data_IF_585187156434
#
_entry.id   IF_585187156434
#
_cell.length_a   1.000
_cell.length_b   1.000
_cell.length_c   1.000
_cell.angle_alpha   90.00
_cell.angle_beta   90.00
_cell.angle_gamma   90.00
#
_symmetry.space_group_name_H-M   'P 1'
#
loop_
_entity.id
_entity.type
_entity.pdbx_description
1 polymer ?
#
# COMPACT_ATOMS: atom_id res chain seq x y z
N UNK A 1 -29.66 -69.07 -10.21
CA UNK A 1 -27.62 -68.84 -9.97
C UNK A 1 -27.67 -68.01 -11.25
N UNK A 2 -28.91 -67.82 -12.10
CA UNK A 2 -28.84 -66.17 -13.42
C UNK A 2 -28.96 -65.25 -12.69
N UNK A 3 -29.67 -64.84 -11.73
CA UNK A 3 -29.84 -63.59 -10.88
C UNK A 3 -28.59 -63.15 -10.40
N UNK A 4 -27.78 -63.93 -9.85
CA UNK A 4 -26.41 -63.44 -9.05
C UNK A 4 -25.35 -63.11 -10.52
N UNK A 5 -25.17 -63.92 -11.16
CA UNK A 5 -25.21 -63.41 -12.91
C UNK A 5 -25.22 -62.30 -13.35
N UNK A 6 -26.32 -61.74 -12.92
CA UNK A 6 -26.69 -60.42 -13.93
C UNK A 6 -26.71 -59.04 -13.24
N UNK A 7 -26.68 -59.52 -11.58
CA UNK A 7 -26.42 -58.43 -10.80
C UNK A 7 -24.69 -57.85 -10.59
N UNK A 8 -23.91 -59.36 -10.95
CA UNK A 8 -22.43 -59.29 -11.16
C UNK A 8 -21.99 -58.93 -12.05
N UNK A 9 -22.97 -58.51 -13.46
CA UNK A 9 -22.80 -57.90 -14.67
C UNK A 9 -22.92 -56.42 -14.37
N UNK A 10 -24.35 -56.06 -13.78
CA UNK A 10 -24.53 -54.66 -13.55
C UNK A 10 -23.43 -53.95 -13.02
N UNK A 11 -23.06 -54.77 -11.68
CA UNK A 11 -21.88 -54.05 -11.00
C UNK A 11 -20.42 -54.11 -11.37
N UNK A 12 -19.95 -55.17 -12.51
CA UNK A 12 -19.17 -54.96 -13.44
C UNK A 12 -19.13 -54.39 -14.38
N UNK A 13 -20.02 -53.71 -15.22
CA UNK A 13 -20.00 -52.65 -16.38
C UNK A 13 -20.18 -51.29 -15.46
N UNK A 14 -20.95 -51.06 -14.19
CA UNK A 14 -20.92 -49.32 -13.51
C UNK A 14 -19.43 -49.57 -13.06
N UNK A 15 -18.69 -50.46 -12.78
CA UNK A 15 -17.37 -50.08 -11.95
C UNK A 15 -15.99 -49.94 -13.14
N UNK A 16 -16.59 -50.53 -14.57
CA UNK A 16 -15.65 -50.05 -15.64
C UNK A 16 -15.54 -49.04 -16.00
N UNK A 17 -17.03 -48.25 -16.11
CA UNK A 17 -17.80 -46.88 -16.35
C UNK A 17 -16.55 -46.03 -15.59
N UNK A 18 -16.67 -46.34 -14.25
CA UNK A 18 -16.23 -45.21 -13.15
C UNK A 18 -14.72 -45.03 -13.42
N UNK A 19 -14.06 -46.31 -13.39
CA UNK A 19 -12.82 -46.89 -14.43
C UNK A 19 -12.11 -45.60 -15.18
N UNK A 20 -12.94 -45.46 -16.05
CA UNK A 20 -13.13 -44.93 -17.84
C UNK A 20 -13.16 -43.52 -17.39
N UNK A 21 -14.12 -43.31 -16.34
CA UNK A 21 -14.20 -41.49 -15.88
C UNK A 21 -12.59 -41.20 -15.35
N UNK A 22 -12.34 -41.94 -14.37
CA UNK A 22 -11.07 -41.88 -13.53
C UNK A 22 -10.34 -40.92 -14.69
N UNK A 23 -9.79 -42.17 -15.26
CA UNK A 23 -8.29 -41.94 -16.58
C UNK A 23 -8.81 -40.45 -17.35
N UNK A 24 -9.99 -40.18 -17.71
CA UNK A 24 -10.50 -39.07 -18.40
C UNK A 24 -10.29 -38.33 -17.70
N UNK A 25 -11.07 -37.81 -16.61
CA UNK A 25 -10.96 -36.95 -15.76
C UNK A 25 -9.23 -36.56 -15.22
N UNK A 26 -8.40 -37.22 -14.51
CA UNK A 26 -7.24 -37.17 -14.82
C UNK A 26 -6.44 -36.90 -15.60
N UNK A 27 -6.82 -37.04 -16.98
CA UNK A 27 -6.07 -36.07 -18.05
C UNK A 27 -6.49 -34.22 -18.18
N UNK A 28 -7.44 -34.36 -17.85
CA UNK A 28 -8.44 -32.61 -17.37
C UNK A 28 -7.65 -31.81 -16.18
N UNK A 29 -6.98 -32.43 -15.07
CA UNK A 29 -6.92 -32.32 -14.08
C UNK A 29 -5.28 -31.47 -14.09
N UNK A 30 -4.68 -30.31 -13.78
CA UNK A 30 -3.43 -29.30 -14.15
C UNK A 30 -2.82 -30.58 -13.32
N UNK A 31 -2.51 -31.95 -13.12
CA UNK A 31 -1.73 -32.94 -13.04
C UNK A 31 -0.36 -32.55 -11.91
N UNK A 32 -1.05 -31.61 -10.61
CA UNK A 32 0.42 -30.88 -10.12
C UNK A 32 0.99 -31.53 -9.14
N UNK A 33 0.20 -32.42 -8.54
CA UNK A 33 0.46 -33.57 -7.37
C UNK A 33 0.53 -32.51 -5.68
N UNK A 34 -0.18 -31.55 -6.02
CA UNK A 34 -0.15 -30.86 -4.83
C UNK A 34 -0.02 -31.33 -3.62
N UNK A 35 -0.03 -32.67 -3.33
CA UNK A 35 0.19 -33.38 -2.19
C UNK A 35 -0.80 -32.95 -0.82
N UNK A 36 -2.05 -32.73 -1.52
CA UNK A 36 -3.28 -32.31 -0.61
C UNK A 36 -2.99 -31.00 0.39
N UNK A 37 -2.22 -30.04 -0.39
CA UNK A 37 -2.62 -28.69 0.12
C UNK A 37 -3.49 -27.80 -0.74
N UNK A 38 -3.68 -28.44 -2.02
CA UNK A 38 -4.34 -27.85 -2.97
C UNK A 38 -5.76 -27.76 -2.50
N UNK A 39 -6.44 -26.42 -2.61
CA UNK A 39 -7.95 -25.97 -2.17
C UNK A 39 -8.68 -27.38 -2.70
N UNK A 40 -8.79 -28.21 -3.05
CA UNK A 40 -9.74 -29.55 -2.86
C UNK A 40 -9.30 -30.32 -2.21
N UNK A 41 -8.61 -30.11 -1.18
CA UNK A 41 -8.12 -31.20 -0.13
C UNK A 41 -7.57 -32.64 -0.05
N UNK A 42 -7.30 -32.89 -1.58
CA UNK A 42 -7.14 -34.46 -1.58
C UNK A 42 -5.93 -34.46 -1.47
N UNK A 43 -5.39 -35.68 -1.40
CA UNK A 43 -3.29 -36.19 -1.32
C UNK A 43 -3.03 -35.86 -2.96
N UNK A 44 -3.58 -36.78 -4.30
CA UNK A 44 -3.54 -36.42 -5.29
C UNK A 44 -4.62 -36.25 -6.25
N UNK A 45 -3.92 -35.87 -7.60
CA UNK A 45 -4.97 -35.31 -8.48
C UNK A 45 -5.50 -36.37 -8.62
N UNK A 46 -4.80 -38.05 -8.80
CA UNK A 46 -5.79 -39.28 -8.51
C UNK A 46 -6.78 -39.30 -7.82
N UNK A 47 -6.62 -39.34 -6.27
CA UNK A 47 -7.80 -38.90 -5.59
C UNK A 47 -8.85 -38.10 -5.92
N UNK A 48 -8.53 -36.82 -6.39
CA UNK A 48 -9.40 -36.13 -7.02
C UNK A 48 -10.28 -36.48 -7.85
N UNK A 49 -9.96 -36.57 -9.20
CA UNK A 49 -9.92 -37.08 -10.24
C UNK A 49 -11.70 -38.61 -9.26
N UNK A 50 -10.88 -39.19 -9.05
CA UNK A 50 -11.75 -40.66 -7.99
C UNK A 50 -13.07 -40.12 -7.18
N UNK A 51 -13.15 -38.88 -6.85
CA UNK A 51 -13.92 -37.97 -5.52
C UNK A 51 -14.92 -37.32 -6.81
N UNK A 52 -14.67 -36.83 -8.24
CA UNK A 52 -15.49 -36.15 -8.86
C UNK A 52 -16.41 -37.56 -9.52
N UNK A 53 -15.02 -38.55 -9.89
CA UNK A 53 -16.21 -39.64 -10.30
C UNK A 53 -17.14 -39.95 -9.51
N UNK A 54 -16.87 -40.35 -8.46
CA UNK A 54 -17.78 -40.47 -7.36
C UNK A 54 -19.25 -39.70 -7.19
N UNK A 55 -19.14 -38.23 -7.58
CA UNK A 55 -20.47 -37.36 -7.98
C UNK A 55 -19.94 -36.03 -6.75
N UNK A 56 -18.67 -35.77 -6.61
CA UNK A 56 -17.77 -34.52 -6.40
C UNK A 56 -18.54 -33.42 -6.81
N UNK A 57 -18.50 -32.37 -6.31
CA UNK A 57 -18.37 -31.12 -7.64
C UNK A 57 -17.79 -31.36 -8.94
N UNK A 58 -18.32 -30.86 -10.14
CA UNK A 58 -16.98 -31.21 -11.08
C UNK A 58 -16.24 -29.86 -11.47
N UNK A 59 -15.66 -28.81 -10.32
CA UNK A 59 -15.01 -28.25 -10.46
C UNK A 59 -14.50 -28.15 -8.72
N UNK A 60 -14.43 -29.30 -8.76
CA UNK A 60 -13.71 -29.91 -6.84
C UNK A 60 -11.60 -29.28 -7.09
N UNK A 61 -11.15 -29.10 -8.06
CA UNK A 61 -10.12 -28.81 -8.20
C UNK A 61 -9.99 -26.94 -8.91
N UNK A 62 -10.00 -25.94 -7.83
CA UNK A 62 -10.23 -24.58 -8.11
C UNK A 62 -9.05 -24.03 -8.95
N UNK A 63 -7.54 -25.24 -9.71
CA UNK A 63 -6.85 -24.80 -10.44
C UNK A 63 -7.35 -25.54 -12.16
N UNK A 64 -8.88 -25.65 -11.97
CA UNK A 64 -8.75 -26.14 -13.41
C UNK A 64 -10.17 -24.86 -14.25
N UNK A 65 -9.45 -24.95 -15.47
CA UNK A 65 -10.11 -23.55 -16.10
C UNK A 65 -11.90 -24.38 -16.35
N UNK A 66 -12.65 -22.98 -17.32
CA UNK A 66 -13.93 -23.47 -17.11
C UNK A 66 -13.88 -24.51 -18.57
N UNK A 67 -13.02 -24.89 -19.58
CA UNK A 67 -13.19 -25.69 -20.11
C UNK A 67 -12.83 -27.05 -19.96
N UNK A 68 -11.62 -26.94 -19.06
CA UNK A 68 -11.71 -28.59 -18.08
C UNK A 68 -12.80 -29.04 -17.11
N UNK A 69 -13.05 -27.86 -16.67
CA UNK A 69 -14.69 -28.30 -15.88
C UNK A 69 -16.18 -28.84 -16.68
N UNK A 70 -16.19 -27.48 -17.84
CA UNK A 70 -17.21 -28.47 -18.89
C UNK A 70 -16.77 -29.79 -19.38
N UNK A 71 -15.37 -30.61 -20.26
CA UNK A 71 -15.19 -31.64 -20.10
C UNK A 71 -15.66 -32.37 -19.57
N UNK A 72 -15.09 -32.16 -18.05
CA UNK A 72 -15.52 -33.13 -17.11
C UNK A 72 -16.99 -33.36 -16.67
N UNK A 73 -17.60 -32.06 -16.66
CA UNK A 73 -19.16 -32.25 -16.13
C UNK A 73 -19.56 -33.02 -17.71
N UNK A 74 -19.10 -33.38 -19.18
CA UNK A 74 -19.31 -33.97 -20.28
C UNK A 74 -19.00 -35.58 -19.75
N UNK A 75 -17.53 -35.56 -19.12
CA UNK A 75 -17.65 -37.42 -18.81
C UNK A 75 -18.76 -37.58 -18.33
N UNK A 76 -19.00 -36.93 -16.98
CA UNK A 76 -19.61 -37.51 -15.38
C UNK A 76 -20.94 -37.71 -15.96
N UNK A 77 -22.04 -36.48 -16.94
CA UNK A 77 -22.82 -36.72 -17.40
C UNK A 77 -23.95 -35.36 -16.29
N UNK A 78 -23.14 -34.66 -15.33
CA UNK A 78 -23.72 -33.48 -14.74
C UNK A 78 -23.58 -32.24 -16.04
N UNK A 79 -24.41 -30.89 -15.14
CA UNK A 79 -24.57 -29.73 -15.33
C UNK A 79 -22.98 -28.90 -14.97
N UNK A 80 -22.67 -28.30 -16.06
CA UNK A 80 -20.70 -27.39 -15.83
C UNK A 80 -21.10 -26.73 -14.66
N UNK A 81 -20.46 -25.86 -13.66
CA UNK A 81 -20.38 -24.88 -12.74
C UNK A 81 -19.27 -23.76 -13.39
N UNK A 82 -19.85 -22.66 -13.27
CA UNK A 82 -18.79 -21.31 -13.45
C UNK A 82 -17.51 -21.58 -12.96
N UNK A 83 -16.94 -21.14 -13.36
CA UNK A 83 -15.56 -21.28 -12.39
C UNK A 83 -14.63 -19.73 -12.57
N UNK A 84 -14.43 -19.06 -11.10
CA UNK A 84 -13.40 -17.54 -11.25
C UNK A 84 -12.01 -18.25 -10.87
N UNK A 85 -11.11 -18.04 -12.21
CA UNK A 85 -9.89 -17.99 -11.75
C UNK A 85 -9.38 -17.41 -10.62
N UNK A 86 -8.68 -17.76 -10.16
CA UNK A 86 -7.90 -16.92 -8.83
C UNK A 86 -6.24 -17.36 -8.83
N UNK A 87 -6.24 -16.51 -8.11
CA UNK A 87 -4.71 -16.08 -8.18
C UNK A 87 -3.63 -16.20 -7.02
N UNK A 88 -3.05 -16.33 -6.31
CA UNK A 88 -2.13 -16.41 -5.21
C UNK A 88 -1.68 -14.67 -5.02
N UNK A 89 -2.31 -14.14 -4.04
CA UNK A 89 -1.67 -12.85 -3.43
C UNK A 89 -1.23 -13.02 -1.82
N UNK A 90 -0.40 -11.84 -1.95
CA UNK A 90 0.27 -11.50 0.00
C UNK A 90 0.16 -10.21 0.09
N UNK A 91 -1.08 -10.61 1.18
CA UNK A 91 -0.87 -9.23 2.70
C UNK A 91 -0.01 -8.86 2.70
N UNK A 92 1.07 -8.49 2.43
CA UNK A 92 2.41 -7.72 2.91
C UNK A 92 2.91 -7.50 1.84
N UNK A 93 3.05 -6.17 1.37
CA UNK A 93 4.46 -5.08 0.90
C UNK A 93 5.42 -4.67 2.04
N UNK A 94 5.31 -5.25 3.59
CA UNK A 94 6.17 -4.09 4.12
C UNK A 94 7.13 -5.46 4.57
N UNK A 95 8.26 -4.68 5.66
CA UNK A 95 9.76 -5.31 6.16
C UNK A 95 9.83 -5.93 7.40
N UNK A 96 8.91 -4.29 7.88
CA UNK A 96 8.57 -4.87 9.22
C UNK A 96 8.24 -6.29 10.39
N UNK A 97 8.66 -7.79 9.34
CA UNK A 97 8.27 -8.58 9.95
C UNK A 97 9.39 -9.58 10.19
N UNK A 98 10.22 -8.98 11.27
CA UNK A 98 11.48 -9.85 11.14
C UNK A 98 12.28 -10.23 10.43
N UNK A 99 12.02 -9.49 9.01
CA UNK A 99 12.40 -10.57 7.96
C UNK A 99 14.49 -10.39 8.02
N UNK A 100 14.55 -9.32 8.42
CA UNK A 100 15.98 -9.61 8.84
C UNK A 100 16.65 -10.17 9.93
N UNK A 101 16.08 -10.59 10.52
CA UNK A 101 16.50 -11.01 12.39
C UNK A 101 16.22 -12.19 12.18
N UNK A 102 15.34 -12.55 11.78
CA UNK A 102 14.88 -14.39 11.12
C UNK A 102 15.09 -14.98 9.87
N UNK A 103 15.68 -14.25 9.30
CA UNK A 103 16.44 -14.89 7.53
C UNK A 103 17.36 -15.63 7.76
N UNK A 104 17.64 -16.27 9.05
CA UNK A 104 18.65 -17.18 9.28
C UNK A 104 18.16 -18.69 9.53
N UNK A 105 16.50 -18.81 9.26
CA UNK A 105 15.99 -19.82 10.26
C UNK A 105 15.38 -20.67 8.77
N UNK A 106 15.29 -22.03 9.09
CA UNK A 106 15.18 -22.95 7.65
C UNK A 106 14.23 -23.14 6.79
N UNK A 107 13.12 -22.32 7.83
CA UNK A 107 11.41 -22.22 7.57
C UNK A 107 10.77 -21.26 8.18
N UNK A 108 9.38 -20.18 7.53
CA UNK A 108 8.79 -19.34 8.46
C UNK A 108 8.12 -20.06 9.41
N UNK A 109 8.04 -21.23 9.55
CA UNK A 109 7.33 -22.28 11.06
C UNK A 109 8.37 -21.98 11.94
N UNK A 110 9.82 -22.24 11.59
CA UNK A 110 10.75 -21.94 12.71
C UNK A 110 10.38 -20.47 13.22
N UNK A 111 10.66 -19.56 12.51
CA UNK A 111 10.43 -18.72 12.62
C UNK A 111 9.41 -17.52 13.39
N UNK A 112 8.13 -18.03 13.06
CA UNK A 112 7.37 -17.60 13.63
C UNK A 112 7.59 -18.31 15.27
N UNK A 113 7.97 -19.68 15.14
CA UNK A 113 7.83 -20.34 16.80
C UNK A 113 9.09 -19.24 17.75
N UNK A 114 10.21 -18.74 17.00
CA UNK A 114 11.15 -18.07 17.73
C UNK A 114 10.37 -16.82 18.67
N UNK A 115 9.44 -16.54 17.58
CA UNK A 115 8.93 -15.49 17.60
C UNK A 115 9.15 -13.76 17.27
N UNK A 116 8.38 -12.57 17.38
CA UNK A 116 8.45 -11.31 17.26
C UNK A 116 9.47 -10.30 18.16
N UNK A 117 10.00 -9.73 18.08
CA UNK A 117 10.58 -8.36 19.09
C UNK A 117 8.92 -7.23 19.21
N UNK A 118 8.95 -6.77 19.79
CA UNK A 118 8.05 -5.45 20.11
C UNK A 118 8.59 -4.46 19.21
N UNK A 119 9.42 -4.13 18.32
CA UNK A 119 10.21 -3.50 17.06
C UNK A 119 9.67 -4.18 16.12
N UNK A 120 9.21 -5.47 15.96
CA UNK A 120 8.67 -6.07 14.35
C UNK A 120 7.10 -6.48 14.65
N UNK A 121 6.64 -6.56 13.56
CA UNK A 121 5.29 -6.79 12.90
C UNK A 121 5.35 -8.48 13.08
N UNK A 122 4.44 -8.73 13.99
CA UNK A 122 3.86 -9.86 14.36
C UNK A 122 3.04 -10.67 12.85
N UNK A 123 2.58 -9.78 12.29
CA UNK A 123 1.61 -10.63 10.99
C UNK A 123 2.14 -10.91 10.14
N UNK A 124 2.99 -10.22 9.32
CA UNK A 124 3.44 -9.98 7.86
C UNK A 124 4.05 -11.10 7.64
N UNK A 125 4.09 -11.04 6.47
CA UNK A 125 5.26 -12.18 5.43
C UNK A 125 6.33 -12.45 6.38
N UNK A 126 7.48 -13.46 6.45
CA UNK A 126 8.99 -13.27 7.56
C UNK A 126 9.38 -13.43 5.99
N UNK A 127 9.61 -13.88 5.11
CA UNK A 127 10.49 -13.75 3.88
C UNK A 127 10.98 -15.31 3.72
N UNK A 128 11.07 -15.69 4.01
CA UNK A 128 11.91 -17.11 4.27
C UNK A 128 11.06 -17.98 3.12
N UNK A 129 9.94 -17.85 2.34
CA UNK A 129 10.06 -18.66 0.76
C UNK A 129 9.66 -19.86 1.40
N UNK A 130 8.75 -20.63 2.18
CA UNK A 130 8.28 -21.31 2.62
C UNK A 130 7.18 -22.12 1.31
N UNK A 131 6.40 -20.84 1.00
CA UNK A 131 5.18 -21.20 -0.14
C UNK A 131 6.14 -21.73 -1.51
N UNK A 132 7.60 -20.65 -1.45
CA UNK A 132 8.00 -21.13 -2.73
C UNK A 132 8.50 -22.50 -2.91
N UNK A 133 9.22 -23.59 -2.44
CA UNK A 133 9.10 -24.56 -1.96
C UNK A 133 8.18 -25.50 -2.41
N UNK A 134 7.12 -25.28 -1.88
CA UNK A 134 5.40 -25.97 -2.38
C UNK A 134 5.32 -25.61 -3.51
N UNK A 135 5.10 -24.55 -4.55
CA UNK A 135 5.11 -24.42 -5.55
C UNK A 135 5.66 -24.94 -6.61
N UNK A 136 4.89 -25.94 -7.47
CA UNK A 136 5.58 -26.68 -8.17
C UNK A 136 5.02 -26.06 -10.16
N UNK A 137 5.26 -24.96 -10.07
CA UNK A 137 5.05 -24.12 -10.82
C UNK A 137 5.64 -23.25 -11.05
N UNK A 138 6.89 -23.66 -10.34
CA UNK A 138 7.81 -21.48 -10.30
C UNK A 138 6.90 -20.86 -10.54
N UNK A 139 5.91 -20.11 -9.74
CA UNK A 139 5.48 -19.05 -10.03
C UNK A 139 5.32 -18.03 -8.34
N UNK A 140 6.44 -18.64 -7.52
CA UNK A 140 7.00 -17.98 -6.75
C UNK A 140 8.41 -18.02 -6.64
N UNK A 141 8.92 -16.79 -6.17
CA UNK A 141 10.30 -16.57 -5.89
C UNK A 141 10.80 -15.01 -4.61
N UNK A 142 11.68 -15.41 -3.90
CA UNK A 142 11.81 -14.23 -2.72
C UNK A 142 13.09 -13.36 -3.02
N UNK A 143 12.58 -12.27 -3.76
CA UNK A 143 12.98 -11.08 -3.85
C UNK A 143 13.11 -10.05 -2.45
N UNK A 144 14.30 -9.73 -2.11
CA UNK A 144 14.68 -8.99 -1.07
C UNK A 144 13.43 -8.95 0.60
N UNK A 145 13.63 -10.34 0.40
CA UNK A 145 13.52 -11.15 1.75
C UNK A 145 11.77 -10.96 1.80
N UNK A 146 10.75 -10.85 0.38
CA UNK A 146 9.30 -10.95 -0.14
C UNK A 146 8.99 -11.56 -0.75
N UNK A 147 8.30 -12.25 -0.91
CA UNK A 147 7.34 -13.04 -1.49
C UNK A 147 6.76 -12.52 -3.28
N UNK A 148 7.50 -12.89 -4.16
CA UNK A 148 6.98 -12.63 -5.16
C UNK A 148 6.19 -13.35 -5.85
N UNK A 149 5.07 -13.06 -6.63
CA UNK A 149 4.68 -14.47 -7.07
C UNK A 149 4.06 -13.85 -8.96
N UNK A 150 4.49 -14.65 -9.51
CA UNK A 150 4.36 -14.75 -11.15
C UNK A 150 2.82 -14.90 -11.16
N UNK A 151 2.12 -14.14 -11.73
CA UNK A 151 0.65 -14.21 -12.01
C UNK A 151 0.57 -15.23 -13.29
N UNK A 152 1.39 -15.33 -14.02
CA UNK A 152 0.80 -16.11 -15.45
C UNK A 152 1.22 -17.24 -14.97
N UNK A 153 2.20 -17.71 -14.01
CA UNK A 153 2.57 -19.24 -13.68
C UNK A 153 2.04 -19.68 -12.37
N UNK A 154 1.19 -18.54 -11.79
CA UNK A 154 0.16 -18.97 -10.73
C UNK A 154 -1.24 -19.67 -11.37
N UNK A 155 -1.58 -21.22 -11.11
CA UNK A 155 -2.62 -21.01 -11.61
C UNK A 155 -3.63 -21.28 -10.33
N UNK A 156 -3.71 -20.63 -9.61
CA UNK A 156 -4.64 -20.37 -8.38
C UNK A 156 -4.97 -21.87 -7.79
N UNK A 157 -3.98 -22.80 -7.42
CA UNK A 157 -4.37 -24.11 -6.60
C UNK A 157 -4.58 -24.06 -5.01
N UNK A 158 -3.79 -22.81 -4.72
CA UNK A 158 -4.21 -22.95 -3.32
C UNK A 158 -3.17 -23.77 -2.14
N UNK A 159 -2.42 -24.27 -2.98
CA UNK A 159 -0.99 -25.02 -1.98
C UNK A 159 -0.57 -24.49 -1.06
N UNK A 160 -0.22 -22.89 -1.23
CA UNK A 160 0.69 -22.09 -0.76
C UNK A 160 0.03 -21.78 0.83
N UNK A 161 -1.69 -21.30 0.87
CA UNK A 161 -2.11 -20.84 1.93
C UNK A 161 -1.76 -21.51 3.11
N UNK A 162 -2.58 -23.01 2.92
CA UNK A 162 -2.18 -23.77 4.51
C UNK A 162 -0.96 -23.61 5.20
N UNK A 163 0.00 -23.44 4.18
CA UNK A 163 1.44 -23.69 4.81
C UNK A 163 1.96 -22.34 4.80
N UNK A 164 1.60 -20.94 4.98
CA UNK A 164 1.85 -20.23 5.72
C UNK A 164 1.55 -19.77 6.87
N UNK A 165 2.48 -19.60 8.00
CA UNK A 165 2.33 -19.81 9.59
C UNK A 165 1.48 -18.16 10.05
N UNK A 166 1.87 -17.58 8.83
CA UNK A 166 1.04 -16.18 8.99
C UNK A 166 -0.17 -15.63 8.44
N UNK A 167 -1.15 -16.99 7.66
CA UNK A 167 -2.01 -16.79 6.82
C UNK A 167 -2.15 -15.36 6.28
N UNK A 168 -0.96 -15.01 5.26
CA UNK A 168 -0.99 -13.35 4.52
C UNK A 168 -1.63 -13.62 3.02
N UNK A 169 -1.81 -15.41 3.02
CA UNK A 169 -1.98 -15.65 1.41
C UNK A 169 -3.10 -16.20 1.57
N UNK A 170 -3.84 -14.99 0.37
CA UNK A 170 -5.30 -15.50 -0.44
C UNK A 170 -5.24 -15.80 -1.53
N UNK A 171 -6.59 -16.27 -2.38
CA UNK A 171 -6.20 -16.49 -3.86
C UNK A 171 -7.47 -14.85 -4.13
N UNK A 172 -7.22 -14.90 -4.84
CA UNK A 172 -8.13 -13.16 -5.21
C UNK A 172 -8.18 -13.56 -7.26
N UNK A 173 -9.65 -12.56 -7.23
CA UNK A 173 -9.48 -13.26 -8.59
C UNK A 173 -8.08 -12.78 -10.02
N UNK A 174 -8.17 -13.68 -10.69
CA UNK A 174 -7.23 -13.19 -11.91
C UNK A 174 -7.13 -11.86 -12.14
N UNK A 175 -8.71 -11.72 -12.47
CA UNK A 175 -9.30 -9.84 -13.46
C UNK A 175 -8.91 -9.24 -12.13
N UNK A 176 -8.86 -9.24 -10.75
CA UNK A 176 -8.42 -7.81 -9.49
C UNK A 176 -7.58 -7.05 -9.94
N UNK A 177 -7.72 -5.93 -9.87
CA UNK A 177 -6.47 -4.85 -9.89
C UNK A 177 -6.28 -4.18 -8.82
N UNK A 178 -6.79 -4.10 -7.83
CA UNK A 178 -7.09 -3.26 -6.49
C UNK A 178 -6.76 -4.87 -5.37
N UNK A 179 -5.79 -4.38 -4.57
CA UNK A 179 -4.95 -4.74 -3.52
C UNK A 179 -4.78 -4.50 -2.08
N UNK A 180 -4.71 -5.40 -1.70
CA UNK A 180 -4.85 -4.71 0.45
C UNK A 180 -3.40 -5.36 0.71
N UNK A 181 -1.96 -4.64 0.58
CA UNK A 181 -0.95 -5.43 1.18
C UNK A 181 -0.80 -5.46 2.65
N UNK A 182 -1.56 -5.52 3.10
CA UNK A 182 -1.12 -5.51 4.70
C UNK A 182 -2.29 -6.59 5.40
N UNK A 183 -2.07 -7.24 6.27
CA UNK A 183 -2.80 -8.23 7.49
C UNK A 183 -2.48 -7.92 8.79
N UNK A 184 -2.03 -6.92 8.85
CA UNK A 184 -1.22 -6.37 10.21
C UNK A 184 -2.85 -6.40 11.20
N UNK A 185 -2.94 -6.45 12.35
CA UNK A 185 -4.24 -5.94 12.80
C UNK A 185 -3.90 -4.89 14.17
N UNK A 186 -2.42 -4.52 14.04
CA UNK A 186 -2.05 -3.67 15.03
C UNK A 186 -2.40 -1.89 14.55
N UNK A 187 -2.97 -1.13 15.87
CA UNK A 187 -3.39 -0.12 15.83
C UNK A 187 -2.71 0.90 14.89
N UNK A 188 -3.17 2.68 14.95
CA UNK A 188 -2.42 3.58 13.91
C UNK A 188 -0.91 3.71 14.55
N UNK A 189 -0.79 3.58 15.65
CA UNK A 189 0.38 4.68 16.60
C UNK A 189 0.93 3.04 16.21
N UNK A 190 0.71 1.97 16.73
CA UNK A 190 1.79 1.26 16.70
C UNK A 190 2.05 0.79 15.17
N UNK A 191 1.28 0.98 14.05
CA UNK A 191 1.60 0.50 12.59
C UNK A 191 2.55 1.59 12.54
N UNK A 192 2.17 2.94 12.57
CA UNK A 192 3.23 4.00 12.09
C UNK A 192 4.66 3.96 12.79
N UNK A 193 4.91 3.29 13.83
CA UNK A 193 5.83 3.26 14.16
C UNK A 193 6.64 2.29 13.92
N UNK A 194 6.16 0.66 13.50
CA UNK A 194 6.51 -0.29 12.88
C UNK A 194 6.53 -0.51 11.44
N UNK A 195 5.71 -0.43 10.23
CA UNK A 195 5.85 -0.56 8.88
C UNK A 195 4.97 0.92 8.24
N UNK A 196 6.25 1.20 7.35
CA UNK A 196 5.86 2.42 6.34
C UNK A 196 4.34 2.01 5.71
N UNK A 197 4.26 0.57 5.00
CA UNK A 197 3.57 0.25 4.61
C UNK A 197 2.38 -0.51 4.88
N UNK A 198 1.70 -0.14 6.07
CA UNK A 198 0.89 -0.75 7.22
C UNK A 198 -0.24 -0.18 6.73
N UNK A 199 -1.48 -0.68 7.30
CA UNK A 199 -2.97 -0.22 6.83
C UNK A 199 -2.99 -0.02 8.37
N UNK A 200 -3.55 1.77 8.47
CA UNK A 200 -4.03 2.51 9.54
C UNK A 200 -5.43 2.13 10.48
N UNK A 201 -5.78 1.32 9.70
CA UNK A 201 -7.44 1.05 10.16
C UNK A 201 -8.45 2.11 10.28
N UNK A 202 -8.17 2.93 9.88
CA UNK A 202 -8.89 4.54 9.14
C UNK A 202 -10.39 4.86 8.63
N UNK A 203 -10.68 3.34 7.77
CA UNK A 203 -12.22 2.92 7.19
C UNK A 203 -12.67 3.90 5.90
N UNK A 204 -11.90 4.79 5.46
CA UNK A 204 -11.76 5.98 4.72
C UNK A 204 -12.12 4.88 3.46
N UNK A 205 -11.50 3.95 3.27
CA UNK A 205 -11.43 3.14 2.05
C UNK A 205 -12.84 2.43 1.98
N UNK A 206 -13.36 1.62 2.99
CA UNK A 206 -14.59 1.43 3.32
C UNK A 206 -16.08 2.75 3.00
N UNK A 207 -15.55 3.85 3.49
CA UNK A 207 -16.53 4.60 3.60
C UNK A 207 -17.00 5.65 1.80
N UNK A 208 -15.56 5.45 0.79
CA UNK A 208 -15.68 5.91 -0.20
C UNK A 208 -16.44 5.00 -1.40
N UNK A 209 -16.06 3.58 -1.15
CA UNK A 209 -16.37 2.58 -1.75
C UNK A 209 -17.90 1.96 -2.17
N UNK A 210 -18.01 2.84 -3.66
CA UNK A 210 -19.55 2.83 -4.19
C UNK A 210 -20.32 1.39 -4.03
N UNK A 211 -19.55 -0.03 -3.54
CA UNK A 211 -19.80 -1.07 -4.06
C UNK A 211 -20.47 -1.30 -2.56
N UNK A 212 -20.28 -0.94 -1.57
CA UNK A 212 -19.69 -1.59 -0.12
C UNK A 212 -18.90 -2.93 -0.36
N UNK A 213 -17.93 -2.86 -1.24
CA UNK A 213 -16.66 -4.10 -1.52
C UNK A 213 -15.85 -4.23 -0.62
N UNK A 214 -15.54 -3.16 0.61
CA UNK A 214 -14.41 -3.03 1.52
C UNK A 214 -14.91 -3.12 2.83
N UNK A 215 -14.41 -4.16 3.90
CA UNK A 215 -14.53 -3.98 4.90
C UNK A 215 -13.55 -3.90 6.39
N UNK A 216 -13.47 -3.57 7.11
CA UNK A 216 -13.00 -3.06 7.95
C UNK A 216 -13.07 -4.16 8.92
N UNK A 217 -11.66 -5.36 9.00
CA UNK A 217 -11.82 -6.65 9.65
C UNK A 217 -10.29 -6.57 10.87
N UNK A 218 -10.86 -6.64 12.02
CA UNK A 218 -9.64 -6.64 13.07
C UNK A 218 -8.63 -5.06 12.64
N UNK A 219 -8.87 -4.24 12.76
CA UNK A 219 -8.02 -3.23 11.72
C UNK A 219 -7.49 -3.10 10.68
N UNK A 220 -7.44 -3.54 10.06
CA UNK A 220 -7.55 -3.95 8.93
C UNK A 220 -8.39 -3.58 7.57
N UNK A 221 -8.04 -3.35 6.46
CA UNK A 221 -9.19 -3.05 5.33
C UNK A 221 -8.52 -4.26 4.55
N UNK A 222 -10.38 -5.13 4.29
CA UNK A 222 -10.61 -6.19 2.87
C UNK A 222 -11.23 -6.13 2.07
N UNK A 223 -10.87 -6.35 1.26
CA UNK A 223 -11.84 -6.27 -0.16
C UNK A 223 -12.49 -8.08 -0.50
N UNK A 224 -13.98 -7.48 -0.54
CA UNK A 224 -15.27 -8.38 -0.93
C UNK A 224 -14.94 -8.33 -2.78
N UNK A 225 -14.55 -9.29 -2.82
CA UNK A 225 -13.89 -9.92 -4.58
C UNK A 225 -15.08 -9.61 -5.36
N UNK A 226 -15.98 -10.43 -4.88
CA UNK A 226 -17.47 -10.62 -5.96
C UNK A 226 -18.45 -9.33 -5.66
N UNK A 227 -17.76 -8.33 -5.09
CA UNK A 227 -18.88 -6.98 -4.80
C UNK A 227 -17.36 -5.70 -5.78
N UNK A 228 -16.55 -6.02 -5.98
CA UNK A 228 -15.62 -5.19 -6.28
C UNK A 228 -15.42 -5.16 -7.32
N UNK A 229 -15.80 -3.47 -8.45
CA UNK A 229 -15.72 -3.17 -9.37
C UNK A 229 -14.49 -2.70 -10.18
N UNK A 230 -13.46 -2.72 -9.49
CA UNK A 230 -12.04 -2.07 -9.60
C UNK A 230 -11.71 -0.56 -10.21
N UNK A 231 -12.87 0.23 -9.16
CA UNK A 231 -12.91 1.46 -9.57
C UNK A 231 -12.11 2.34 -9.06
N UNK A 232 -11.04 2.19 -7.89
CA UNK A 232 -9.85 2.60 -7.73
C UNK A 232 -10.25 3.56 -6.21
N UNK A 233 -11.35 4.36 -6.16
CA UNK A 233 -11.55 5.44 -5.03
C UNK A 233 -11.23 4.83 -3.72
N UNK A 234 -10.96 3.53 -3.48
CA UNK A 234 -10.59 3.13 -2.28
C UNK A 234 -8.84 3.70 -2.30
N UNK A 235 -8.30 3.22 -3.34
CA UNK A 235 -6.77 3.65 -3.72
C UNK A 235 -6.54 5.04 -3.79
N UNK A 236 -7.24 5.82 -4.35
CA UNK A 236 -6.89 7.00 -4.37
C UNK A 236 -7.44 8.01 -2.92
N UNK A 237 -8.28 7.16 -2.16
CA UNK A 237 -8.66 7.77 -0.49
C UNK A 237 -7.82 7.46 0.28
N UNK A 238 -7.06 6.22 0.53
CA UNK A 238 -6.24 5.98 1.39
C UNK A 238 -4.87 6.33 2.03
N UNK A 239 -5.22 7.31 2.54
CA UNK A 239 -4.45 8.06 3.59
C UNK A 239 -3.22 7.57 3.68
N UNK A 240 -2.76 5.96 3.54
CA UNK A 240 -1.66 5.38 3.76
C UNK A 240 -0.72 5.05 2.36
N UNK A 241 -1.96 5.45 1.10
CA UNK A 241 -1.48 5.36 0.15
C UNK A 241 -0.84 4.03 0.01
N UNK A 242 -1.41 2.84 0.15
CA UNK A 242 -0.60 1.48 0.25
C UNK A 242 -1.73 0.45 -0.15
N UNK A 243 -2.47 0.98 -0.83
CA UNK A 243 -3.64 0.04 -1.81
C UNK A 243 -3.17 0.02 -3.18
N UNK A 244 -2.95 -1.37 -3.67
CA UNK A 244 -2.39 -1.62 -4.46
C UNK A 244 -3.30 -0.98 -6.19
N UNK A 245 -2.77 -0.38 -6.88
CA UNK A 245 -3.57 -0.39 -8.07
C UNK A 245 -2.61 -0.99 -9.36
N UNK A 246 -3.12 -1.63 -9.68
CA UNK A 246 -2.15 -2.33 -10.98
C UNK A 246 -2.15 -1.68 -12.28
N UNK A 247 -3.52 -1.02 -12.10
CA UNK A 247 -3.81 -0.08 -14.18
C UNK A 247 -3.28 1.14 -13.99
N UNK A 248 -3.41 2.08 -12.73
CA UNK A 248 -3.04 3.26 -12.55
C UNK A 248 -1.91 3.79 -12.01
N UNK A 249 -1.24 5.20 -11.86
CA UNK A 249 -0.08 5.48 -11.61
C UNK A 249 -0.66 6.54 -10.47
N UNK A 250 -0.19 6.12 -9.19
CA UNK A 250 -1.09 7.21 -7.76
C UNK A 250 0.26 8.36 -8.08
N UNK A 251 1.00 8.60 -8.55
CA UNK A 251 1.91 9.68 -9.12
C UNK A 251 1.05 10.60 -9.55
N UNK A 252 0.12 10.08 -10.15
CA UNK A 252 -0.53 11.14 -11.19
C UNK A 252 -1.89 11.49 -10.56
N UNK A 253 -2.52 10.28 -9.62
CA UNK A 253 -3.70 10.15 -9.20
C UNK A 253 -3.81 10.34 -7.85
N UNK A 254 -3.62 12.02 -7.44
CA UNK A 254 -3.49 12.22 -6.04
C UNK A 254 -3.98 13.93 -5.66
N UNK A 255 -5.43 13.84 -4.87
CA UNK A 255 -5.74 15.03 -4.66
C UNK A 255 -4.76 16.45 -3.65
N UNK A 256 -3.77 15.48 -3.08
CA UNK A 256 -2.96 16.67 -1.90
C UNK A 256 -1.55 16.20 -2.22
N UNK A 257 -0.19 16.36 -1.30
CA UNK A 257 0.84 16.42 -1.73
C UNK A 257 1.23 16.90 -0.31
N UNK A 258 2.46 16.75 0.10
CA UNK A 258 3.07 17.50 1.37
C UNK A 258 3.87 18.32 1.08
N UNK A 259 3.73 19.77 1.77
CA UNK A 259 4.29 20.67 1.33
C UNK A 259 5.50 21.13 3.09
N UNK A 260 6.11 21.86 3.00
CA UNK A 260 7.38 21.99 4.02
C UNK A 260 7.23 23.82 4.06
N UNK A 261 6.75 24.11 5.36
CA UNK A 261 6.28 25.12 5.93
C UNK A 261 7.95 25.82 6.34
N UNK A 262 9.01 25.78 5.74
CA UNK A 262 9.81 26.09 5.95
C UNK A 262 11.11 26.46 4.47
N UNK A 263 11.98 27.54 4.84
CA UNK A 263 12.93 27.55 3.53
C UNK A 263 14.33 28.17 4.35
N UNK A 264 14.30 27.79 5.51
CA UNK A 264 15.41 27.81 6.83
C UNK A 264 16.66 27.86 7.31
N UNK A 265 16.25 25.90 7.14
CA UNK A 265 17.25 25.16 8.12
C UNK A 265 18.64 25.11 7.71
N UNK A 266 19.20 25.48 7.28
CA UNK A 266 20.83 25.54 6.80
C UNK A 266 21.45 25.86 8.34
N UNK A 267 21.18 27.14 8.67
CA UNK A 267 21.80 27.34 9.99
C UNK A 267 21.53 26.16 11.86
N UNK A 268 20.27 25.82 11.72
CA UNK A 268 20.10 24.84 12.48
C UNK A 268 20.47 23.42 12.18
N UNK A 269 20.82 23.02 10.86
CA UNK A 269 21.40 21.79 10.20
C UNK A 269 22.74 21.84 11.09
N UNK A 270 23.50 22.87 10.40
CA UNK A 270 24.70 22.75 11.26
C UNK A 270 25.69 22.51 12.32
N UNK A 271 24.48 23.91 13.20
CA UNK A 271 24.74 23.81 14.62
C UNK A 271 24.29 22.21 15.09
N UNK A 272 23.09 21.41 15.00
CA UNK A 272 22.54 20.04 15.15
C UNK A 272 23.55 19.14 14.50
N UNK A 273 24.29 19.10 13.61
CA UNK A 273 25.61 18.24 13.08
C UNK A 273 27.33 18.57 13.61
N UNK A 274 27.26 19.59 14.01
CA UNK A 274 28.40 20.45 15.25
C UNK A 274 28.23 19.47 16.45
N UNK A 275 27.01 19.43 16.86
CA UNK A 275 26.70 18.76 18.54
C UNK A 275 26.46 17.42 18.19
N UNK A 276 27.11 16.88 17.02
CA UNK A 276 27.17 15.01 17.07
C UNK A 276 25.02 14.54 17.10
N UNK A 277 23.81 15.48 16.89
CA UNK A 277 22.81 14.87 16.82
C UNK A 277 22.20 14.47 15.32
N UNK A 278 22.01 12.97 15.20
CA UNK A 278 21.92 12.81 14.24
C UNK A 278 20.18 12.55 13.90
N UNK A 279 19.46 12.99 14.95
CA UNK A 279 17.75 13.22 13.97
C UNK A 279 17.19 14.62 14.60
N UNK A 280 16.32 14.35 13.98
CA UNK A 280 15.24 15.77 14.33
C UNK A 280 14.47 15.79 15.61
N UNK A 281 14.32 14.31 16.04
CA UNK A 281 13.49 13.96 17.40
C UNK A 281 14.43 14.54 18.34
N UNK A 282 15.68 14.57 18.37
CA UNK A 282 16.72 14.46 19.50
C UNK A 282 17.33 15.52 19.08
N UNK A 283 17.15 16.39 18.14
CA UNK A 283 17.69 17.70 17.62
C UNK A 283 16.56 18.90 18.48
N UNK A 284 15.36 18.45 18.65
CA UNK A 284 13.71 19.10 18.53
C UNK A 284 13.96 19.24 20.73
N UNK A 285 13.93 18.01 21.07
CA UNK A 285 14.59 18.26 22.61
C UNK A 285 15.17 19.40 23.51
N UNK A 286 15.95 19.76 22.46
CA UNK A 286 17.71 20.13 23.29
C UNK A 286 17.64 21.45 22.69
N UNK A 287 16.40 21.66 21.36
CA UNK A 287 16.18 22.95 20.72
C UNK A 287 16.27 24.39 22.02
N UNK A 288 17.09 25.23 21.46
CA UNK A 288 16.54 26.03 23.06
C UNK A 288 17.24 27.84 22.05
N UNK A 289 16.37 28.54 22.94
CA UNK A 289 16.31 29.99 22.63
C UNK A 289 18.01 30.82 22.48
N UNK A 290 18.88 30.06 23.79
CA UNK A 290 19.79 30.32 23.91
C UNK A 290 21.45 29.81 22.82
N UNK A 291 20.52 28.99 21.63
CA UNK A 291 21.22 28.27 20.48
C UNK A 291 21.41 29.55 19.30
N UNK A 292 19.99 30.65 19.15
CA UNK A 292 20.14 31.79 18.13
C UNK A 292 19.41 31.20 17.02
N UNK A 293 18.58 30.24 17.43
CA UNK A 293 18.20 29.38 16.47
C UNK A 293 16.48 29.94 16.44
N UNK A 294 15.97 29.45 15.06
CA UNK A 294 14.35 29.85 15.02
C UNK A 294 13.93 28.24 15.52
N UNK A 295 12.75 28.49 16.65
CA UNK A 295 12.14 27.54 17.34
C UNK A 295 11.30 26.68 16.76
N UNK A 296 10.60 27.21 15.82
CA UNK A 296 9.98 26.36 14.59
C UNK A 296 10.63 25.98 13.57
N UNK A 297 11.37 26.34 13.15
CA UNK A 297 12.22 25.96 11.66
C UNK A 297 12.70 24.71 11.62
N UNK A 298 12.89 24.18 10.47
CA UNK A 298 13.19 23.00 9.80
C UNK A 298 14.72 22.48 10.42
N UNK A 299 14.88 21.23 11.12
CA UNK A 299 16.16 21.14 11.69
C UNK A 299 17.27 20.52 10.26
N UNK A 300 16.25 20.18 9.31
CA UNK A 300 17.24 19.50 8.35
C UNK A 300 18.08 18.17 8.71
N UNK A 301 17.79 17.19 9.56
CA UNK A 301 18.05 16.06 9.96
C UNK A 301 17.60 14.68 8.74
N UNK A 302 16.61 15.09 8.53
CA UNK A 302 16.44 14.11 7.10
C UNK A 302 15.13 13.57 7.65
N UNK A 303 14.80 12.89 9.20
CA UNK A 303 13.73 11.85 9.53
C UNK A 303 12.80 11.79 8.04
N UNK A 304 12.21 12.77 7.43
CA UNK A 304 11.11 12.59 7.08
C UNK A 304 11.17 12.04 5.34
N UNK A 305 12.87 12.05 5.01
CA UNK A 305 13.45 11.20 3.97
C UNK A 305 13.52 9.97 4.41
N UNK A 306 14.30 9.49 5.37
CA UNK A 306 14.32 8.30 5.90
C UNK A 306 12.92 7.62 5.53
N UNK A 307 11.69 8.08 6.44
CA UNK A 307 10.32 7.61 5.91
C UNK A 307 9.60 7.46 4.69
N UNK A 308 10.11 8.71 3.59
CA UNK A 308 9.77 8.24 2.19
C UNK A 308 9.57 7.46 1.35
N UNK A 309 8.99 6.87 1.20
CA UNK A 309 8.30 5.41 -0.13
C UNK A 309 8.48 5.92 -1.22
N UNK A 310 8.70 7.52 -1.44
CA UNK A 310 8.47 7.65 -2.89
C UNK A 310 9.72 8.45 -3.09
N UNK A 311 10.94 8.47 -2.83
CA UNK A 311 12.28 9.69 -2.55
C UNK A 311 11.29 10.78 -3.06
N UNK A 312 10.67 11.22 -2.31
CA UNK A 312 9.89 12.46 -3.00
C UNK A 312 10.09 13.74 -1.91
N UNK A 313 11.18 13.56 -1.25
CA UNK A 313 11.59 14.46 -0.33
C UNK A 313 12.93 14.58 0.08
N UNK A 314 13.51 15.32 -0.21
CA UNK A 314 14.97 15.13 0.04
C UNK A 314 15.59 17.06 1.36
N UNK A 315 16.78 17.06 1.50
CA UNK A 315 17.24 17.71 2.64
C UNK A 315 17.97 18.72 1.46
N UNK A 316 17.70 20.13 1.09
CA UNK A 316 18.58 21.49 0.67
C UNK A 316 18.69 21.73 1.43
N UNK A 317 20.19 22.51 1.61
CA UNK A 317 20.63 23.42 2.07
C UNK A 317 20.25 23.53 3.54
N UNK A 318 19.83 21.98 4.42
CA UNK A 318 19.40 21.98 5.13
C UNK A 318 17.91 21.97 5.97
N UNK A 319 17.02 22.33 4.55
CA UNK A 319 15.71 22.30 4.84
C UNK A 319 15.01 21.13 3.77
N UNK A 320 13.94 20.26 4.63
CA UNK A 320 13.34 19.49 3.62
C UNK A 320 12.94 20.47 2.29
N UNK A 321 12.77 19.54 1.69
CA UNK A 321 12.04 19.69 0.17
C UNK A 321 11.24 18.68 -0.37
N UNK A 322 10.28 18.79 -0.72
CA UNK A 322 8.84 17.74 -1.30
C UNK A 322 8.87 18.02 -3.01
N UNK A 323 9.04 16.75 -3.60
CA UNK A 323 9.21 16.90 -4.99
C UNK A 323 7.69 16.28 -5.45
N UNK A 324 6.99 17.43 -5.51
CA UNK A 324 5.42 17.00 -5.75
C UNK A 324 5.12 16.26 -7.33
N UNK A 325 5.88 15.94 -7.95
CA UNK A 325 5.59 15.34 -8.81
C UNK A 325 5.79 13.48 -8.21
N UNK A 326 6.46 13.35 -7.55
CA UNK A 326 6.83 12.02 -6.90
C UNK A 326 6.08 12.09 -5.51
N UNK A 327 5.57 13.06 -4.63
CA UNK A 327 4.95 13.00 -3.59
C UNK A 327 3.87 12.22 -4.04
N UNK A 328 2.55 11.44 -3.18
CA UNK A 328 1.78 10.74 -3.37
C UNK A 328 0.85 11.46 -2.05
N UNK A 329 1.30 11.94 -1.50
CA UNK A 329 0.46 12.31 0.10
C UNK A 329 -0.19 11.26 0.95
N UNK A 330 1.05 11.02 1.06
CA UNK A 330 1.14 9.64 1.78
C UNK A 330 0.93 10.13 3.69
N UNK A 331 1.48 10.94 3.49
CA UNK A 331 1.96 12.08 5.02
C UNK A 331 2.41 11.37 5.98
N UNK A 332 3.36 10.17 5.58
CA UNK A 332 4.46 9.38 6.67
C UNK A 332 5.28 10.51 7.02
N UNK A 333 5.74 11.70 6.24
CA UNK A 333 6.89 12.77 6.48
C UNK A 333 5.92 13.55 7.62
N UNK A 334 5.16 14.32 7.35
CA UNK A 334 4.08 14.94 8.39
C UNK A 334 3.86 14.25 10.07
N UNK A 335 3.31 12.96 9.80
CA UNK A 335 3.44 12.01 11.15
C UNK A 335 5.10 12.34 11.44
N UNK A 336 6.08 11.71 11.30
CA UNK A 336 7.85 11.97 11.70
C UNK A 336 7.79 13.26 11.93
N UNK A 337 7.75 14.07 11.85
CA UNK A 337 8.09 15.84 12.04
C UNK A 337 7.94 16.39 13.35
N UNK A 338 9.29 16.42 14.01
CA UNK A 338 8.48 16.78 15.73
C UNK A 338 8.87 18.39 15.48
N UNK A 339 9.25 18.58 14.93
CA UNK A 339 8.85 20.73 14.40
C UNK A 339 7.46 20.98 14.18
N UNK A 340 6.59 19.89 13.52
CA UNK A 340 5.05 20.03 12.56
C UNK A 340 4.97 20.84 11.66
N UNK A 341 6.26 20.65 10.77
CA UNK A 341 6.43 21.96 9.31
C UNK A 341 5.78 21.75 8.46
N UNK A 342 6.07 20.37 8.62
CA UNK A 342 5.44 19.26 6.90
C UNK A 342 3.47 19.26 7.17
N UNK A 343 3.11 19.86 6.00
CA UNK A 343 1.58 19.85 5.95
C UNK A 343 0.93 19.10 4.79
N UNK A 344 -0.33 18.73 4.57
CA UNK A 344 -1.30 18.49 3.32
C UNK A 344 -1.49 19.64 3.19
N UNK A 345 -1.50 19.82 1.48
CA UNK A 345 -2.06 20.40 0.70
C UNK A 345 -2.26 20.38 -0.34
N UNK A 346 -3.60 20.94 -1.20
CA UNK A 346 -3.90 20.13 -2.36
C UNK A 346 -3.02 20.34 -3.47
N UNK A 347 -3.04 19.07 -4.25
CA UNK A 347 -2.37 19.18 -5.41
C UNK A 347 -2.70 20.12 -6.91
N UNK A 348 -3.07 21.07 -6.90
CA UNK A 348 -3.71 22.02 -7.15
C UNK A 348 -3.12 23.11 -8.29
N UNK A 349 -1.94 23.27 -7.84
CA UNK A 349 -1.37 24.14 -8.06
C UNK A 349 -1.55 25.56 -7.50
N UNK A 350 -1.16 25.98 -6.38
CA UNK A 350 -0.70 27.08 -5.77
C UNK A 350 0.08 27.95 -4.74
N UNK A 351 0.02 29.20 -4.42
CA UNK A 351 1.24 29.74 -3.77
C UNK A 351 1.26 29.23 -2.44
N UNK A 352 2.47 28.89 -1.85
CA UNK A 352 2.51 28.24 -0.50
C UNK A 352 3.49 29.27 0.39
N UNK A 353 2.92 29.56 1.94
CA UNK A 353 3.96 30.34 2.42
C UNK A 353 4.81 29.28 2.98
N UNK A 354 6.14 29.08 3.25
CA UNK A 354 7.01 28.95 3.51
C UNK A 354 7.82 29.02 5.02
N UNK A 355 6.69 29.61 5.86
CA UNK A 355 7.17 30.01 7.24
C UNK A 355 6.03 29.67 8.42
N UNK A 356 6.15 28.71 9.03
CA UNK A 356 5.54 28.28 9.82
C UNK A 356 5.52 29.20 11.05
N UNK A 357 6.38 30.12 11.36
CA UNK A 357 6.30 30.55 12.56
C UNK A 357 5.18 32.05 12.61
N UNK A 358 4.95 32.09 13.75
CA UNK A 358 4.08 33.24 14.16
C UNK A 358 4.63 34.42 14.81
N UNK A 359 6.02 34.20 15.47
CA UNK A 359 6.79 35.40 16.24
C UNK A 359 6.74 37.05 15.47
N UNK A 360 7.05 37.75 16.21
CA UNK A 360 6.93 39.26 15.45
C UNK A 360 8.03 39.13 14.55
N UNK A 361 8.24 40.11 14.04
CA UNK A 361 9.21 40.52 13.09
C UNK A 361 10.66 40.71 13.36
N UNK A 362 10.44 41.40 14.33
CA UNK A 362 12.01 41.89 14.46
C UNK A 362 12.37 40.39 15.51
N UNK A 363 12.05 39.91 16.15
CA UNK A 363 12.49 38.29 16.57
C UNK A 363 12.93 37.56 15.83
N UNK A 364 11.93 37.53 14.80
CA UNK A 364 12.38 36.27 13.48
C UNK A 364 13.80 37.14 12.44
N UNK A 365 13.73 38.24 12.44
CA UNK A 365 15.12 39.29 11.22
C UNK A 365 16.20 38.46 12.71
N UNK A 366 16.17 38.20 13.88
CA UNK A 366 17.18 37.47 14.30
C UNK A 366 17.95 36.36 14.05
N UNK A 367 16.86 35.47 14.10
CA UNK A 367 17.26 34.08 13.84
C UNK A 367 16.97 33.60 12.01
N UNK A 368 16.23 33.93 11.24
CA UNK A 368 16.00 33.75 10.13
C UNK A 368 16.11 34.45 8.88
N UNK A 369 16.33 34.30 8.09
CA UNK A 369 16.94 35.39 6.81
C UNK A 369 15.50 35.32 5.57
N UNK A 370 14.80 34.04 5.43
CA UNK A 370 13.94 33.67 4.81
C UNK A 370 12.41 33.88 4.98
N UNK A 371 12.23 33.75 6.09
CA UNK A 371 10.82 33.80 6.81
C UNK A 371 10.25 35.44 6.96
N UNK A 372 8.44 34.50 6.33
CA UNK A 372 7.36 35.85 6.73
C UNK A 372 7.35 36.51 8.06
N UNK A 373 7.85 37.83 7.43
CA UNK A 373 7.57 38.82 8.55
C UNK A 373 6.73 39.82 8.60
N UNK A 374 5.26 39.30 8.00
CA UNK A 374 3.57 39.92 8.34
C UNK A 374 3.20 41.19 7.81
N UNK A 375 3.95 42.04 6.94
CA UNK A 375 4.22 43.22 6.14
C UNK A 375 3.11 43.11 5.39
N UNK A 376 2.10 42.24 5.24
CA UNK A 376 0.86 42.32 4.21
C UNK A 376 0.90 42.59 2.75
N UNK A 377 1.93 42.39 2.07
CA UNK A 377 1.95 43.65 1.12
C UNK A 377 1.30 42.58 0.11
N UNK A 378 1.90 41.04 -0.05
CA UNK A 378 0.89 40.67 -1.16
C UNK A 378 -0.34 39.90 -0.65
N UNK A 379 -0.91 40.31 0.38
CA UNK A 379 -2.37 40.24 1.08
C UNK A 379 -3.19 41.26 0.11
N UNK A 380 -2.41 42.35 0.53
CA UNK A 380 -3.21 44.32 -0.04
C UNK A 380 -3.11 43.61 -1.39
N UNK A 381 -2.30 43.05 -2.28
CA UNK A 381 -1.63 43.38 -3.50
C UNK A 381 -2.29 42.11 -4.77
N UNK A 382 -3.32 40.91 -3.80
CA UNK A 382 -3.97 39.66 -4.18
C UNK A 382 -4.97 39.84 -4.99
N UNK A 383 -5.01 39.83 -6.41
CA UNK A 383 -5.87 40.18 -7.07
C UNK A 383 -7.49 39.42 -7.15
N UNK A 384 -7.58 38.32 -6.28
CA UNK A 384 -8.73 37.54 -6.19
C UNK A 384 -9.06 37.00 -4.78
N UNK A 385 -7.86 37.77 -3.87
CA UNK A 385 -7.94 37.74 -2.67
C UNK A 385 -7.61 36.64 -1.70
N UNK A 386 -7.04 35.40 -2.59
CA UNK A 386 -6.74 34.50 -2.32
C UNK A 386 -5.86 34.29 -0.70
N UNK A 387 -4.93 35.44 -0.12
CA UNK A 387 -4.20 35.81 0.65
C UNK A 387 -4.56 36.62 2.13
N UNK A 388 -4.27 36.33 2.94
CA UNK A 388 -4.63 36.69 4.01
C UNK A 388 -3.81 36.30 5.27
N UNK A 389 -3.76 37.45 6.39
CA UNK A 389 -2.76 38.23 7.15
C UNK A 389 -3.50 37.09 8.33
N UNK A 390 -3.09 36.28 9.12
CA UNK A 390 -2.84 35.61 10.07
C UNK A 390 -1.80 35.20 11.11
N UNK A 391 -1.83 35.64 12.09
CA UNK A 391 -0.84 35.09 13.56
C UNK A 391 0.45 35.34 13.28
N UNK A 392 0.57 36.91 12.35
CA UNK A 392 1.85 37.74 12.19
C UNK A 392 2.61 37.11 11.28
N UNK A 393 1.49 36.26 10.05
CA UNK A 393 2.06 35.43 8.47
C UNK A 393 1.00 35.96 7.60
N UNK A 394 1.88 35.58 6.73
CA UNK A 394 0.41 35.10 5.27
C UNK A 394 0.07 34.14 5.29
N UNK A 395 -1.42 33.49 4.74
CA UNK A 395 -1.86 31.83 4.32
C UNK A 395 -2.07 32.72 3.30
N UNK A 396 -2.43 31.56 2.55
CA UNK A 396 -2.54 31.10 0.71
C UNK A 396 -3.80 30.40 1.08
N UNK A 397 -5.23 30.37 0.53
CA UNK A 397 -6.07 30.00 0.26
C UNK A 397 -5.82 29.20 -1.14
N UNK A 398 -5.64 28.20 -1.36
CA UNK A 398 -5.26 27.27 -2.74
C UNK A 398 -6.66 27.24 -3.42
N UNK A 399 -7.85 27.35 -3.04
CA UNK A 399 -9.15 27.25 -3.58
C UNK A 399 -9.00 28.31 -4.42
N UNK A 400 -8.88 29.46 -4.02
CA UNK A 400 -8.76 31.26 -4.85
C UNK A 400 -7.21 31.26 -5.43
N UNK A 401 -6.71 30.63 -4.92
CA UNK A 401 -4.89 31.19 -5.92
C UNK A 401 -5.14 30.99 -7.11
N UNK A 402 -4.37 31.61 -8.10
CA UNK A 402 -4.85 31.44 -9.85
C UNK A 402 -3.39 31.49 -9.87
N UNK A 403 -2.33 31.16 -8.82
CA UNK A 403 -0.42 31.09 -9.36
C UNK A 403 0.13 32.12 -10.46
N UNK A 404 -0.66 33.39 -9.94
CA UNK A 404 -0.56 34.17 -10.90
C UNK A 404 1.15 35.55 -10.85
N UNK A 405 1.21 34.84 -9.65
CA UNK A 405 2.92 35.14 -9.94
C UNK A 405 3.44 36.50 -8.82
N UNK A 406 2.18 37.41 -8.75
CA UNK A 406 2.27 38.54 -8.04
C UNK A 406 2.87 38.72 -6.79
N UNK A 407 2.19 37.70 -5.54
CA UNK A 407 3.04 37.85 -4.15
C UNK A 407 4.05 37.40 -4.19
N UNK A 408 4.82 36.49 -5.35
CA UNK A 408 6.23 36.38 -5.26
C UNK A 408 7.03 37.09 -5.55
N UNK A 409 7.00 38.42 -6.46
CA UNK A 409 7.52 39.57 -7.01
C UNK A 409 7.23 40.72 -5.76
N UNK A 410 6.29 40.63 -4.72
CA UNK A 410 6.41 41.61 -3.52
C UNK A 410 7.15 41.08 -2.29
N UNK A 411 7.22 39.50 -2.61
CA UNK A 411 7.62 39.09 -1.05
C UNK A 411 9.13 38.99 -0.91
N UNK A 412 9.66 40.51 -0.33
CA UNK A 412 10.76 40.49 -0.19
C UNK A 412 11.66 39.55 0.83
N UNK A 413 11.18 38.36 1.17
CA UNK A 413 12.25 37.56 2.27
C UNK A 413 11.76 36.11 1.13
N UNK A 414 10.97 35.71 -0.12
CA UNK A 414 10.89 34.95 -0.56
C UNK A 414 10.15 33.52 -0.12
N UNK A 415 9.36 33.90 0.93
CA UNK A 415 8.39 33.47 2.15
C UNK A 415 7.14 32.53 0.98
N UNK A 416 6.90 33.09 -0.14
CA UNK A 416 5.70 32.50 -0.53
C UNK A 416 6.19 31.81 -2.36
N UNK A 417 6.21 30.44 -2.17
CA UNK A 417 7.06 29.30 -2.58
C UNK A 417 5.83 29.19 -3.80
N UNK A 418 5.68 28.09 -4.79
CA UNK A 418 5.33 27.21 -5.73
C UNK A 418 4.79 26.31 -5.54
N UNK A 419 4.23 26.02 -5.49
CA UNK A 419 3.63 24.65 -5.91
C UNK A 419 3.38 24.10 -7.36
N UNK A 420 4.48 23.47 -7.56
CA UNK A 420 4.52 23.26 -9.11
C UNK A 420 3.94 21.89 -9.30
N UNK A 421 2.99 22.03 -10.32
CA UNK A 421 2.44 21.22 -11.07
C UNK A 421 2.26 20.81 -12.42
N UNK A 422 1.80 20.17 -12.99
CA UNK A 422 1.62 20.06 -14.89
C UNK A 422 0.67 21.27 -15.40
N UNK A 423 1.26 21.85 -16.31
CA UNK A 423 0.58 22.59 -17.02
C UNK A 423 -1.27 22.51 -17.03
N UNK A 424 -1.43 21.43 -17.60
CA UNK A 424 -2.52 20.49 -17.76
C UNK A 424 -3.60 20.65 -16.74
N UNK A 425 -2.96 20.69 -15.30
CA UNK A 425 -3.53 20.73 -13.82
C UNK A 425 -4.54 22.13 -13.69
N UNK A 426 -3.49 23.37 -13.98
CA UNK A 426 -3.98 24.82 -14.01
C UNK A 426 -5.15 24.77 -15.03
N UNK A 427 -4.79 24.09 -16.15
CA UNK A 427 -6.07 24.19 -17.72
C UNK A 427 -7.04 23.22 -16.96
N UNK A 428 -7.26 22.32 -16.37
CA UNK A 428 -8.38 21.66 -15.55
C UNK A 428 -8.50 22.13 -14.68
N UNK A 429 -8.02 22.54 -13.79
CA UNK A 429 -8.72 23.98 -12.62
C UNK A 429 -9.93 24.83 -14.05
N UNK A 430 -9.63 25.72 -14.04
CA UNK A 430 -9.49 27.04 -15.15
C UNK A 430 -11.06 26.20 -15.58
N UNK A 431 -10.91 25.44 -16.15
CA UNK A 431 -12.00 24.75 -17.07
C UNK A 431 -13.05 24.53 -16.01
N UNK A 432 -12.86 23.71 -14.80
CA UNK A 432 -13.91 23.34 -13.85
C UNK A 432 -14.28 24.92 -12.85
N UNK A 433 -13.64 26.27 -13.02
CA UNK A 433 -14.19 26.89 -12.49
C UNK A 433 -13.81 27.21 -11.12
N UNK A 434 -12.70 26.04 -10.74
CA UNK A 434 -11.79 26.22 -9.78
C UNK A 434 -10.50 26.77 -9.62
#
# INVERSE_FOLDING_TARGET
MDNIREMNRISGSANQSVQKWISAILALLPGSNCGGHGGCGLKSCQECAESIAQGAAVALCPACSQEAVDAIAGIVGTESMPVVERIAYIRCSGDAAGKKRLSGEDSCQQAREKGFLNSECSYGCIGLGSCVERCTFDAMSVEDGQVKIDREKCNGCGACIDLCPQQVILLVPREATNFIPCASENDEETTRKLCGSGCIGCGDCQEVCPQDAISMVNNCAVIDYDKCVGCVACTVKCRKKIIVDELHDLRKLKETVAFVRCRGGKKAQAKFKALGVETCTNAEKIRSRAMGLCQVGCIGLGECVEVCRYDAIAVVDGTAQVDPEKCVGCLDCVAVCPSKLIVEVPYGGSKQVACASTWDWEEKLQVCGSGCIGCGDCAANCPNGAITMENKRAVVDSQLCENCKICSYLCSRTALVELEVPEETYLQRRAMGI
#
